data_IF_863193192471
#
_entry.id   IF_863193192471
#
_cell.length_a   1.000
_cell.length_b   1.000
_cell.length_c   1.000
_cell.angle_alpha   90.00
_cell.angle_beta   90.00
_cell.angle_gamma   90.00
#
_symmetry.space_group_name_H-M   'P 1'
#
loop_
_entity.id
_entity.type
_entity.pdbx_description
1 polymer ?
#
# COMPACT_ATOMS: atom_id res chain seq x y z
N UNK A 1 -16.77 28.18 70.89
CA UNK A 1 -16.95 28.53 72.68
C UNK A 1 -18.38 28.73 72.60
N UNK A 2 -19.02 27.98 73.56
CA UNK A 2 -20.42 28.37 74.12
C UNK A 2 -21.73 27.99 73.08
N UNK A 3 -22.50 27.01 73.40
CA UNK A 3 -23.84 26.50 73.17
C UNK A 3 -24.93 27.57 73.81
N UNK A 4 -25.82 27.53 73.22
CA UNK A 4 -27.18 28.25 73.86
C UNK A 4 -28.30 27.73 73.56
N UNK A 5 -28.79 26.87 73.88
CA UNK A 5 -30.46 26.05 73.61
C UNK A 5 -31.45 27.04 74.47
N UNK A 6 -32.45 26.74 73.85
CA UNK A 6 -34.17 26.88 73.76
C UNK A 6 -35.02 27.01 73.12
N UNK A 7 -36.27 26.16 72.78
CA UNK A 7 -37.25 25.53 73.16
C UNK A 7 -38.39 25.35 72.23
N UNK A 8 -38.93 24.12 71.68
CA UNK A 8 -39.80 24.08 70.65
C UNK A 8 -41.16 24.61 70.36
N UNK A 9 -41.19 25.13 69.61
CA UNK A 9 -42.88 25.36 69.39
C UNK A 9 -43.41 24.40 68.01
N UNK A 10 -44.38 23.91 68.76
CA UNK A 10 -45.05 22.39 68.07
C UNK A 10 -46.41 22.85 67.47
N UNK A 11 -45.89 22.68 66.03
CA UNK A 11 -47.62 23.14 65.72
C UNK A 11 -47.97 22.61 64.43
N UNK A 12 -48.94 21.59 65.68
CA UNK A 12 -50.36 20.65 64.92
C UNK A 12 -50.84 21.38 63.94
N UNK A 13 -50.59 21.43 62.63
CA UNK A 13 -51.91 21.70 61.65
C UNK A 13 -52.65 20.22 61.15
N UNK A 14 -53.75 19.64 61.15
CA UNK A 14 -54.72 19.03 60.92
C UNK A 14 -54.80 18.66 59.45
N UNK A 15 -54.29 17.78 58.76
CA UNK A 15 -55.22 16.90 58.13
C UNK A 15 -55.71 17.41 56.46
N UNK A 16 -55.12 17.72 55.27
CA UNK A 16 -55.84 17.44 54.07
C UNK A 16 -54.54 16.36 53.28
N UNK A 17 -55.42 15.24 53.26
CA UNK A 17 -54.87 13.82 52.46
C UNK A 17 -55.41 14.30 51.11
N UNK A 18 -54.59 14.87 50.16
CA UNK A 18 -54.30 14.76 49.37
C UNK A 18 -53.59 14.32 48.34
N UNK A 19 -53.95 12.79 48.20
CA UNK A 19 -53.10 11.79 47.31
C UNK A 19 -52.38 12.70 45.67
N UNK A 20 -51.48 12.88 45.93
CA UNK A 20 -50.61 13.07 44.14
C UNK A 20 -50.44 11.81 43.57
N UNK A 21 -51.82 12.07 43.12
CA UNK A 21 -51.42 10.75 41.72
C UNK A 21 -50.83 11.47 40.69
N UNK A 22 -49.43 10.75 40.84
CA UNK A 22 -48.61 11.20 39.36
C UNK A 22 -49.87 10.93 38.07
N UNK A 23 -49.49 12.27 37.47
CA UNK A 23 -50.31 12.41 36.09
C UNK A 23 -49.78 11.44 35.02
N UNK A 24 -50.93 9.89 35.17
CA UNK A 24 -50.62 9.12 34.26
C UNK A 24 -50.13 9.93 32.86
N UNK A 25 -49.14 9.92 31.84
CA UNK A 25 -49.33 10.31 30.75
C UNK A 25 -49.93 8.46 29.91
N UNK A 26 -51.22 9.60 29.41
CA UNK A 26 -52.02 9.28 28.31
C UNK A 26 -51.22 7.95 27.49
N UNK A 27 -51.35 7.05 27.67
CA UNK A 27 -50.40 5.56 27.03
C UNK A 27 -51.29 5.93 25.36
N UNK A 28 -49.99 7.10 24.39
CA UNK A 28 -50.00 6.90 23.51
C UNK A 28 -50.22 5.74 22.43
N UNK A 29 -49.36 4.51 23.17
CA UNK A 29 -48.90 3.26 22.26
C UNK A 29 -49.24 2.25 23.05
N UNK A 30 -50.19 1.36 21.88
CA UNK A 30 -50.65 -0.23 22.70
C UNK A 30 -49.46 -1.16 22.08
N UNK A 31 -48.58 -1.44 23.31
CA UNK A 31 -47.34 -2.69 22.83
C UNK A 31 -47.82 -3.89 22.78
N UNK A 32 -47.76 -4.77 22.56
CA UNK A 32 -47.89 -6.38 22.48
C UNK A 32 -46.79 -7.02 22.00
N UNK A 33 -45.51 -7.18 23.06
CA UNK A 33 -44.46 -8.10 22.47
C UNK A 33 -43.75 -7.31 21.32
N UNK A 34 -43.41 -7.26 20.39
CA UNK A 34 -42.82 -6.16 19.28
C UNK A 34 -43.45 -5.48 18.15
N UNK A 35 -44.82 -5.44 18.78
CA UNK A 35 -45.51 -5.10 18.04
C UNK A 35 -45.82 -3.62 18.52
N UNK A 36 -46.18 -2.28 18.28
CA UNK A 36 -46.64 -0.98 18.47
C UNK A 36 -47.61 -0.59 17.88
N UNK A 37 -48.68 -0.23 18.15
CA UNK A 37 -49.92 0.37 17.72
C UNK A 37 -49.90 1.92 18.09
N UNK A 38 -49.76 3.12 17.24
CA UNK A 38 -50.13 4.54 17.75
C UNK A 38 -51.56 4.86 18.03
N UNK A 39 -51.97 5.02 18.54
CA UNK A 39 -53.40 6.07 18.22
C UNK A 39 -53.55 6.77 16.93
N UNK A 40 -54.54 7.19 16.49
CA UNK A 40 -55.34 7.48 15.04
C UNK A 40 -55.05 9.52 15.24
N UNK A 41 -54.40 9.56 16.35
CA UNK A 41 -54.80 11.18 16.52
C UNK A 41 -53.28 11.49 17.01
N UNK A 42 -52.43 10.97 17.74
CA UNK A 42 -51.20 10.87 18.08
C UNK A 42 -49.97 12.04 17.16
N UNK A 43 -49.67 13.33 17.78
CA UNK A 43 -48.52 13.87 17.24
C UNK A 43 -46.91 13.38 16.58
N UNK A 44 -46.92 11.88 17.08
CA UNK A 44 -45.95 11.24 17.17
C UNK A 44 -46.57 10.51 15.53
N UNK A 45 -47.02 10.07 14.96
CA UNK A 45 -48.03 9.91 14.03
C UNK A 45 -47.38 10.87 12.61
N UNK A 46 -47.27 12.30 13.08
CA UNK A 46 -47.16 13.27 11.64
C UNK A 46 -45.48 13.50 12.22
N UNK A 47 -44.89 12.74 12.38
CA UNK A 47 -43.02 12.52 12.76
C UNK A 47 -42.85 11.54 11.78
N UNK A 48 -43.63 10.56 11.74
CA UNK A 48 -42.85 9.34 11.29
C UNK A 48 -42.93 9.58 9.95
N UNK A 49 -41.86 9.07 9.03
CA UNK A 49 -41.60 8.82 7.62
C UNK A 49 -41.48 7.67 7.58
N UNK A 50 -42.27 7.00 6.68
CA UNK A 50 -42.22 5.69 5.97
C UNK A 50 -41.89 5.21 4.05
N UNK A 51 -40.92 4.14 3.83
CA UNK A 51 -40.82 4.04 2.54
C UNK A 51 -40.41 2.93 2.08
N UNK A 52 -41.26 2.61 1.08
CA UNK A 52 -41.30 1.23 0.40
C UNK A 52 -39.44 0.58 0.48
N UNK A 53 -39.52 -0.87 1.18
CA UNK A 53 -38.47 -1.27 0.41
C UNK A 53 -38.32 -1.95 -0.59
N UNK A 54 -37.51 -1.05 -1.79
CA UNK A 54 -36.62 -1.48 -3.07
C UNK A 54 -35.69 -2.10 -2.68
N UNK A 55 -35.34 -3.28 -4.36
CA UNK A 55 -34.52 -3.48 -4.30
C UNK A 55 -33.61 -2.64 -5.67
N UNK A 56 -32.34 -2.61 -5.12
CA UNK A 56 -31.43 -1.45 -5.72
C UNK A 56 -30.30 -1.97 -6.37
N UNK A 57 -29.68 -2.29 -7.49
CA UNK A 57 -28.59 -2.33 -8.09
C UNK A 57 -27.44 -1.34 -7.10
N UNK A 58 -26.76 -2.43 -6.21
CA UNK A 58 -25.85 -1.71 -4.82
C UNK A 58 -24.57 -3.03 -5.21
N UNK A 59 -23.61 -1.80 -5.91
CA UNK A 59 -22.23 -1.94 -5.92
C UNK A 59 -21.89 -2.89 -4.77
N UNK A 60 -21.40 -4.11 -4.97
CA UNK A 60 -21.00 -4.98 -4.72
C UNK A 60 -19.17 -4.35 -4.01
N UNK A 61 -18.14 -4.60 -3.26
CA UNK A 61 -17.21 -4.59 -2.91
C UNK A 61 -16.07 -5.84 -2.02
N UNK A 62 -15.45 -6.16 -2.54
CA UNK A 62 -14.19 -7.06 -1.59
C UNK A 62 -13.14 -5.95 -1.06
N UNK A 63 -13.01 -5.96 0.48
CA UNK A 63 -12.37 -5.00 0.32
C UNK A 63 -10.72 -6.19 1.37
N UNK A 64 -9.68 -6.00 1.23
CA UNK A 64 -8.13 -6.48 1.82
C UNK A 64 -7.12 -5.89 2.02
N UNK A 65 -6.53 -6.18 2.88
CA UNK A 65 -5.24 -5.30 3.45
C UNK A 65 -4.31 -5.57 2.48
N UNK A 66 -3.75 -4.67 2.04
CA UNK A 66 -2.58 -4.34 1.46
C UNK A 66 -1.11 -3.52 2.41
N UNK A 67 0.41 -4.19 1.56
CA UNK A 67 1.27 -3.10 2.02
C UNK A 67 1.69 -2.83 0.41
N UNK A 68 2.06 -1.66 0.79
CA UNK A 68 2.67 -0.71 -0.10
C UNK A 68 4.38 -0.97 -0.32
N UNK A 69 4.73 -1.50 -1.73
CA UNK A 69 6.04 -1.83 -2.10
C UNK A 69 6.52 -1.17 -3.25
N UNK A 70 7.79 -1.02 -3.44
CA UNK A 70 8.31 -0.76 -4.22
C UNK A 70 8.21 -1.35 -5.75
N UNK A 71 8.33 -0.66 -6.51
CA UNK A 71 8.54 -0.89 -7.77
C UNK A 71 9.71 -1.38 -8.49
N UNK A 72 9.89 -2.75 -8.58
CA UNK A 72 11.68 -3.63 -8.61
C UNK A 72 12.42 -2.97 -8.99
N UNK A 73 12.00 -2.11 -10.96
CA UNK A 73 12.67 -1.06 -11.88
C UNK A 73 12.89 -0.13 -11.22
N UNK A 74 12.04 0.32 -10.20
CA UNK A 74 12.82 1.75 -9.39
C UNK A 74 13.53 1.83 -8.74
N UNK A 75 13.61 0.59 -7.91
CA UNK A 75 14.59 0.80 -6.58
C UNK A 75 16.36 0.13 -6.61
N UNK A 76 16.88 0.58 -6.31
CA UNK A 76 18.39 0.31 -6.76
C UNK A 76 18.90 0.07 -5.07
N UNK A 77 19.72 -0.84 -5.04
CA UNK A 77 20.39 -1.26 -3.13
C UNK A 77 22.01 -1.28 -3.90
N UNK A 78 22.26 0.10 -3.61
CA UNK A 78 24.25 0.10 -3.94
C UNK A 78 25.02 -0.31 -2.77
N UNK A 79 25.50 -1.69 -3.82
CA UNK A 79 26.31 -1.77 -2.97
C UNK A 79 28.50 -1.62 -3.61
N UNK A 80 29.42 -2.20 -3.37
CA UNK A 80 30.86 -2.13 -3.99
C UNK A 80 31.30 -3.47 -4.36
N UNK A 81 31.21 -3.14 -5.62
CA UNK A 81 31.70 -4.43 -6.52
C UNK A 81 33.36 -4.95 -6.26
N UNK A 82 33.68 -3.78 -5.76
CA UNK A 82 35.24 -4.49 -5.01
C UNK A 82 35.50 -3.83 -3.44
N UNK A 83 36.18 -4.84 -2.69
CA UNK A 83 36.80 -4.41 -1.49
C UNK A 83 37.32 -3.56 -1.46
N UNK A 84 37.53 -2.60 -0.35
CA UNK A 84 37.88 -1.28 -0.35
C UNK A 84 38.05 -0.14 0.86
N UNK A 85 38.47 0.89 0.47
CA UNK A 85 38.19 2.19 1.48
C UNK A 85 37.58 2.99 0.96
N UNK A 86 36.49 3.58 2.13
CA UNK A 86 35.26 4.60 1.15
C UNK A 86 36.60 5.72 1.35
N UNK A 87 36.42 6.75 0.47
CA UNK A 87 37.32 7.68 0.46
C UNK A 87 36.43 8.87 0.81
N UNK A 88 35.75 9.08 -0.37
CA UNK A 88 34.09 9.96 -0.42
C UNK A 88 32.73 10.18 -0.12
N UNK A 89 31.77 10.62 0.01
CA UNK A 89 30.37 10.25 -0.18
C UNK A 89 29.88 11.48 -0.82
N UNK A 90 29.40 11.25 -1.76
CA UNK A 90 28.87 12.37 -2.66
C UNK A 90 27.46 12.49 -2.52
N UNK A 91 26.60 12.07 -2.23
CA UNK A 91 25.41 12.12 -1.49
C UNK A 91 24.91 11.86 -0.54
N UNK A 92 23.96 12.45 -0.08
CA UNK A 92 22.72 12.87 1.23
C UNK A 92 21.22 12.30 1.07
N UNK A 93 20.94 11.73 2.83
CA UNK A 93 19.95 11.28 2.37
C UNK A 93 18.86 12.32 2.00
N UNK A 94 17.87 11.95 0.92
CA UNK A 94 16.75 13.23 0.89
C UNK A 94 17.05 13.61 -0.39
N UNK A 95 18.34 13.34 -1.03
CA UNK A 95 18.71 13.68 -1.94
C UNK A 95 18.10 13.23 -3.66
N UNK A 96 18.10 13.81 -4.25
CA UNK A 96 17.56 13.26 -5.52
C UNK A 96 18.95 13.57 -6.97
N UNK A 97 18.81 12.33 -7.18
CA UNK A 97 20.10 11.83 -7.76
C UNK A 97 19.37 11.71 -9.66
N UNK A 98 20.41 12.03 -10.26
CA UNK A 98 19.87 10.60 -11.66
C UNK A 98 20.82 9.79 -12.33
N UNK A 99 20.17 9.14 -13.05
CA UNK A 99 20.85 8.07 -12.94
C UNK A 99 22.43 8.43 -14.15
N UNK A 100 23.66 7.68 -13.59
CA UNK A 100 25.14 7.90 -13.65
C UNK A 100 25.83 8.54 -12.66
N UNK A 101 24.76 9.63 -12.03
CA UNK A 101 25.36 10.46 -10.79
C UNK A 101 26.70 9.46 -9.60
N UNK A 102 27.79 10.52 -9.36
CA UNK A 102 28.66 9.18 -8.57
C UNK A 102 27.96 9.04 -7.06
N UNK A 103 27.67 8.15 -6.58
CA UNK A 103 27.26 8.22 -5.71
C UNK A 103 28.24 8.18 -4.21
N UNK A 104 29.59 7.29 -4.51
CA UNK A 104 30.61 7.08 -3.43
C UNK A 104 31.83 6.89 -4.30
N UNK A 105 32.97 7.28 -3.43
CA UNK A 105 34.36 6.82 -4.21
C UNK A 105 34.80 5.95 -3.02
N UNK A 106 35.61 4.95 -3.61
CA UNK A 106 36.54 3.70 -2.55
C UNK A 106 37.61 3.32 -3.39
N UNK A 107 38.36 3.36 -2.43
CA UNK A 107 39.84 3.19 -2.69
C UNK A 107 40.02 1.14 -2.58
N UNK A 108 40.31 1.10 -4.31
CA UNK A 108 39.95 -1.09 -4.41
C UNK A 108 40.90 -1.22 -5.11
N UNK A 109 41.83 -2.17 -4.49
CA UNK A 109 42.95 -3.11 -4.86
C UNK A 109 42.32 -3.69 -5.86
N UNK A 110 41.58 -3.89 -6.05
CA UNK A 110 40.86 -5.41 -6.82
C UNK A 110 40.58 -3.85 -8.25
N UNK A 111 39.90 -3.14 -8.11
CA UNK A 111 40.14 -2.03 -9.30
C UNK A 111 41.39 -2.10 -10.06
N UNK A 112 42.54 -1.57 -8.82
CA UNK A 112 43.31 -1.47 -9.71
C UNK A 112 44.20 -2.68 -10.66
N UNK A 113 43.83 -3.58 -10.26
CA UNK A 113 44.31 -4.72 -10.98
C UNK A 113 43.42 -5.00 -11.71
N UNK A 114 42.33 -5.19 -12.55
CA UNK A 114 41.78 -4.82 -13.64
C UNK A 114 42.61 -3.81 -14.18
N UNK A 115 42.92 -2.25 -13.90
CA UNK A 115 43.56 -1.54 -14.96
C UNK A 115 44.45 -2.12 -15.14
N UNK A 116 45.63 -2.82 -14.42
CA UNK A 116 46.66 -3.21 -14.71
C UNK A 116 46.65 -4.48 -15.88
N UNK A 117 45.87 -5.26 -15.66
CA UNK A 117 45.30 -6.69 -16.62
C UNK A 117 45.09 -5.79 -18.21
N UNK A 118 44.73 -4.61 -18.24
CA UNK A 118 44.01 -3.97 -19.36
C UNK A 118 45.44 -3.35 -20.37
N UNK A 119 45.71 -3.18 -18.95
CA UNK A 119 47.63 -2.16 -19.46
C UNK A 119 48.53 -2.64 -20.19
N UNK A 120 48.79 -3.87 -19.30
CA UNK A 120 49.76 -5.32 -19.73
C UNK A 120 49.34 -6.01 -21.39
N UNK A 121 47.83 -6.44 -21.14
CA UNK A 121 47.25 -6.56 -22.48
C UNK A 121 47.87 -5.74 -23.44
N UNK A 122 47.67 -4.74 -23.10
CA UNK A 122 47.53 -3.09 -24.63
C UNK A 122 49.28 -3.52 -24.95
N UNK A 123 50.28 -3.56 -23.90
CA UNK A 123 51.38 -3.79 -24.14
C UNK A 123 51.85 -4.85 -24.87
N UNK A 124 51.59 -5.99 -24.58
CA UNK A 124 51.78 -7.50 -25.15
C UNK A 124 50.92 -7.36 -26.68
N UNK A 125 49.49 -6.70 -26.61
CA UNK A 125 49.74 -6.95 -28.47
C UNK A 125 50.62 -5.75 -29.00
N UNK A 126 51.12 -4.64 -28.58
CA UNK A 126 51.81 -3.28 -28.65
C UNK A 126 53.58 -4.65 -29.47
N UNK A 127 53.62 -5.20 -28.59
CA UNK A 127 54.89 -6.11 -28.77
C UNK A 127 55.01 -7.06 -29.84
N UNK A 128 53.67 -7.37 -29.78
CA UNK A 128 53.19 -8.64 -30.66
C UNK A 128 52.92 -7.85 -32.18
N UNK A 129 52.06 -6.65 -32.29
CA UNK A 129 52.00 -6.34 -33.36
C UNK A 129 53.69 -5.97 -34.22
N UNK A 130 54.64 -5.57 -33.33
CA UNK A 130 56.09 -4.94 -34.11
C UNK A 130 56.22 -5.93 -34.50
N UNK A 131 56.44 -7.38 -33.78
CA UNK A 131 56.81 -8.89 -34.09
C UNK A 131 56.77 -8.88 -35.52
N UNK A 132 54.90 -8.96 -35.30
CA UNK A 132 54.30 -9.33 -36.93
C UNK A 132 54.73 -8.49 -38.18
N UNK A 133 54.95 -7.14 -37.76
CA UNK A 133 55.14 -6.45 -38.87
C UNK A 133 56.46 -6.90 -39.11
N UNK A 134 57.66 -6.62 -38.11
CA UNK A 134 58.88 -7.07 -39.03
C UNK A 134 59.08 -8.37 -39.45
N UNK A 135 58.62 -9.51 -38.99
CA UNK A 135 58.15 -10.66 -39.83
C UNK A 135 57.95 -10.69 -41.32
N UNK A 136 56.80 -9.70 -41.26
CA UNK A 136 56.38 -9.59 -42.29
C UNK A 136 57.01 -8.82 -43.00
N UNK A 137 58.26 -7.83 -43.15
CA UNK A 137 58.96 -7.28 -43.81
C UNK A 137 60.17 -7.83 -44.01
N UNK A 138 60.71 -9.21 -43.30
CA UNK A 138 61.79 -9.76 -43.51
C UNK A 138 61.10 -10.51 -44.80
N UNK A 139 60.07 -11.27 -44.87
CA UNK A 139 59.42 -12.35 -45.74
C UNK A 139 59.34 -11.32 -46.97
N UNK A 140 59.02 -10.39 -46.94
CA UNK A 140 58.55 -9.88 -48.21
C UNK A 140 59.50 -8.99 -49.05
N UNK A 141 60.85 -9.12 -48.25
CA UNK A 141 62.11 -8.71 -48.69
C UNK A 141 62.98 -10.15 -49.33
N UNK A 142 62.40 -11.63 -49.04
CA UNK A 142 63.07 -12.75 -49.28
C UNK A 142 64.23 -13.01 -48.35
N UNK A 143 64.34 -12.70 -47.26
CA UNK A 143 65.21 -13.22 -46.01
C UNK A 143 64.01 -13.93 -45.08
N UNK A 144 62.77 -13.50 -44.49
CA UNK A 144 61.91 -14.39 -43.67
C UNK A 144 61.79 -15.43 -43.86
N UNK A 145 61.51 -16.11 -42.78
CA UNK A 145 60.84 -17.56 -43.38
C UNK A 145 59.01 -17.63 -42.69
N UNK A 146 58.21 -18.24 -43.69
CA UNK A 146 56.86 -18.06 -43.78
C UNK A 146 55.96 -18.64 -42.35
N UNK A 147 56.99 -19.50 -41.92
CA UNK A 147 57.11 -20.54 -40.74
C UNK A 147 56.72 -19.22 -39.43
N UNK A 148 57.44 -18.63 -39.78
CA UNK A 148 57.62 -17.56 -38.51
C UNK A 148 56.95 -16.00 -38.61
N UNK A 149 56.71 -15.71 -39.81
CA UNK A 149 55.22 -15.08 -40.14
C UNK A 149 53.97 -15.35 -39.51
N UNK A 150 53.62 -16.52 -40.18
CA UNK A 150 52.31 -17.43 -39.36
C UNK A 150 52.01 -17.45 -38.10
N UNK A 151 53.52 -18.38 -37.74
CA UNK A 151 53.53 -17.81 -35.47
C UNK A 151 53.53 -16.56 -35.49
N UNK A 152 54.14 -15.39 -36.04
CA UNK A 152 54.23 -14.34 -35.21
C UNK A 152 52.44 -13.57 -35.31
N UNK A 153 52.19 -13.82 -36.83
CA UNK A 153 50.45 -13.83 -36.94
C UNK A 153 49.24 -14.16 -36.02
N UNK A 154 49.68 -15.47 -35.48
CA UNK A 154 48.88 -16.31 -34.65
C UNK A 154 49.08 -16.00 -32.73
N UNK A 155 50.02 -15.10 -32.87
CA UNK A 155 50.40 -14.31 -31.53
C UNK A 155 50.04 -13.05 -31.46
N UNK A 156 49.73 -12.40 -32.33
CA UNK A 156 49.07 -10.90 -32.61
C UNK A 156 48.31 -11.26 -32.13
N UNK A 157 46.96 -11.98 -33.19
CA UNK A 157 45.62 -12.44 -32.64
C UNK A 157 45.25 -12.71 -31.47
N UNK A 158 45.46 -13.74 -31.30
CA UNK A 158 46.22 -14.00 -29.80
C UNK A 158 46.00 -12.95 -29.01
N UNK A 159 46.85 -12.36 -28.45
CA UNK A 159 47.12 -11.42 -28.12
C UNK A 159 45.95 -9.99 -27.98
N UNK A 160 45.70 -10.35 -29.01
CA UNK A 160 44.51 -8.94 -29.68
C UNK A 160 42.91 -9.87 -28.84
N UNK A 161 43.17 -10.81 -28.81
CA UNK A 161 42.03 -11.19 -28.33
C UNK A 161 41.79 -11.14 -26.57
N UNK A 162 43.25 -11.52 -26.39
CA UNK A 162 43.51 -11.22 -24.47
C UNK A 162 42.84 -9.61 -24.14
N UNK A 163 43.41 -8.78 -24.99
CA UNK A 163 43.32 -7.06 -24.85
C UNK A 163 41.82 -6.80 -24.73
N UNK A 164 40.70 -7.64 -25.94
CA UNK A 164 39.68 -7.46 -26.01
C UNK A 164 38.62 -7.89 -24.80
N UNK A 165 39.41 -9.35 -24.22
CA UNK A 165 38.58 -10.00 -23.11
C UNK A 165 39.30 -8.51 -21.86
N UNK A 166 40.35 -8.31 -21.38
CA UNK A 166 40.30 -7.35 -20.66
C UNK A 166 39.95 -5.77 -20.86
N UNK A 167 39.60 -5.55 -21.90
CA UNK A 167 38.91 -4.30 -22.31
C UNK A 167 37.41 -4.68 -22.11
N UNK A 168 37.02 -5.79 -21.73
CA UNK A 168 35.50 -6.07 -21.50
C UNK A 168 35.48 -5.60 -20.36
N UNK A 169 36.16 -6.38 -19.52
CA UNK A 169 36.04 -6.60 -18.29
C UNK A 169 36.40 -4.94 -17.68
N UNK A 170 37.01 -4.28 -18.30
CA UNK A 170 37.51 -2.60 -17.70
C UNK A 170 36.14 -2.30 -17.71
N UNK A 171 35.45 -2.34 -19.09
CA UNK A 171 34.53 -1.75 -19.53
C UNK A 171 33.25 -1.72 -18.58
N UNK A 172 32.82 -3.38 -18.32
CA UNK A 172 31.78 -3.57 -17.43
C UNK A 172 31.83 -2.91 -16.17
N UNK A 173 32.88 -2.32 -15.44
CA UNK A 173 32.62 -1.18 -14.27
C UNK A 173 32.36 -0.16 -15.12
N UNK A 174 32.62 0.43 -16.09
CA UNK A 174 32.35 1.86 -16.16
C UNK A 174 33.01 2.90 -15.59
N UNK A 175 33.91 2.80 -15.59
CA UNK A 175 34.92 3.80 -14.68
C UNK A 175 35.95 4.48 -14.93
N UNK A 176 36.32 5.29 -15.26
CA UNK A 176 37.42 6.54 -15.79
C UNK A 176 38.37 6.92 -14.90
N UNK A 177 37.95 6.51 -13.38
CA UNK A 177 38.61 7.04 -12.31
C UNK A 177 40.12 6.21 -12.24
N UNK A 178 41.61 7.28 -11.88
CA UNK A 178 42.51 7.29 -12.20
C UNK A 178 43.33 6.60 -11.03
N UNK A 179 44.23 6.23 -10.13
CA UNK A 179 44.99 6.12 -9.25
C UNK A 179 44.33 4.83 -7.87
N UNK A 180 43.76 3.75 -8.52
CA UNK A 180 43.34 2.58 -7.81
C UNK A 180 42.18 2.60 -7.23
N UNK A 181 41.76 4.14 -7.31
CA UNK A 181 40.08 4.63 -6.77
C UNK A 181 39.12 4.18 -7.92
N UNK A 182 37.75 4.04 -7.41
CA UNK A 182 36.36 3.73 -8.12
C UNK A 182 35.51 4.21 -7.42
N UNK A 183 34.34 5.07 -8.67
CA UNK A 183 33.61 5.87 -8.18
C UNK A 183 32.15 4.98 -8.90
N UNK A 184 31.63 4.68 -7.61
CA UNK A 184 30.34 3.86 -7.61
C UNK A 184 29.06 4.58 -8.16
N UNK A 185 28.37 4.77 -9.14
CA UNK A 185 27.13 5.75 -9.64
C UNK A 185 26.01 4.98 -9.78
N UNK A 186 24.70 5.98 -9.53
CA UNK A 186 23.51 5.90 -9.16
C UNK A 186 23.08 4.72 -11.00
N UNK A 187 22.30 3.70 -10.68
CA UNK A 187 21.74 2.75 -11.45
C UNK A 187 20.40 3.11 -12.36
N UNK A 188 19.89 4.01 -11.41
CA UNK A 188 18.64 4.63 -11.91
C UNK A 188 18.33 6.31 -11.33
N UNK A 189 17.90 7.42 -11.81
CA UNK A 189 16.89 8.26 -11.37
C UNK A 189 16.36 8.13 -10.19
N UNK A 190 16.27 9.07 -9.07
CA UNK A 190 15.18 8.69 -7.88
C UNK A 190 16.43 9.20 -6.77
N UNK A 191 15.28 9.61 -5.61
CA UNK A 191 15.71 10.08 -4.36
C UNK A 191 16.50 8.92 -3.30
N UNK A 192 17.74 9.03 -2.78
CA UNK A 192 18.42 8.79 -1.66
C UNK A 192 17.51 8.80 -0.47
N UNK A 193 17.19 6.94 -0.27
CA UNK A 193 16.34 7.16 1.03
C UNK A 193 16.91 6.27 1.70
N UNK A 194 17.92 6.03 1.79
CA UNK A 194 19.13 5.26 2.82
C UNK A 194 20.27 5.77 2.59
N UNK A 195 21.70 6.02 3.14
CA UNK A 195 22.55 6.06 3.23
C UNK A 195 23.44 5.72 4.36
N UNK A 196 23.67 4.79 4.54
CA UNK A 196 24.65 4.46 5.76
C UNK A 196 26.57 4.35 5.41
N UNK A 197 26.93 5.01 4.19
CA UNK A 197 27.86 5.31 3.86
C UNK A 197 28.34 6.00 5.22
N UNK A 198 29.99 5.83 5.86
CA UNK A 198 30.81 6.09 6.95
C UNK A 198 32.77 6.75 6.07
N UNK A 199 32.52 7.92 6.20
CA UNK A 199 34.31 7.93 4.69
C UNK A 199 34.95 7.20 6.31
N UNK A 200 35.94 6.29 5.71
CA UNK A 200 37.03 6.13 6.11
C UNK A 200 36.61 4.33 6.17
N UNK A 201 35.27 4.19 6.36
CA UNK A 201 35.05 2.27 6.62
C UNK A 201 35.50 2.09 5.49
N UNK A 202 35.71 0.39 5.72
CA UNK A 202 36.07 -0.66 5.12
C UNK A 202 35.22 -1.09 4.48
N UNK A 203 34.76 -1.50 3.06
CA UNK A 203 33.49 -2.22 2.53
C UNK A 203 34.49 -3.58 2.05
N UNK A 204 33.61 -4.83 2.32
CA UNK A 204 34.07 -6.23 2.01
C UNK A 204 33.04 -6.16 0.65
N UNK A 205 33.57 -7.39 -0.76
CA UNK A 205 32.44 -7.56 -1.84
C UNK A 205 31.35 -8.25 -1.46
N UNK A 206 31.51 -8.95 -0.36
CA UNK A 206 29.79 -9.32 0.06
C UNK A 206 29.14 -8.38 1.23
N UNK A 207 29.43 -6.96 1.43
CA UNK A 207 28.43 -6.26 2.46
C UNK A 207 27.47 -6.02 1.90
N UNK A 208 26.51 -5.86 2.45
CA UNK A 208 25.54 -4.99 2.58
C UNK A 208 25.31 -4.15 1.53
N UNK A 209 24.38 -3.51 0.87
CA UNK A 209 23.81 -1.92 0.45
C UNK A 209 24.09 -1.41 1.38
N UNK A 210 24.80 -0.46 0.79
CA UNK A 210 25.12 0.91 1.71
C UNK A 210 24.25 2.13 1.33
N UNK A 211 24.12 2.22 -0.03
CA UNK A 211 23.25 3.50 -0.55
C UNK A 211 21.96 2.58 -1.09
N UNK A 212 20.32 2.96 -0.58
CA UNK A 212 19.09 3.17 -1.18
C UNK A 212 18.80 4.02 -2.10
N UNK A 213 18.57 3.88 -3.37
CA UNK A 213 17.99 4.88 -3.99
C UNK A 213 16.52 4.58 -4.54
N UNK A 214 15.23 5.28 -4.61
CA UNK A 214 14.50 4.92 -4.99
C UNK A 214 13.35 6.12 -6.08
N UNK A 215 12.38 5.76 -6.93
CA UNK A 215 11.90 6.59 -7.71
C UNK A 215 10.15 6.12 -7.44
N UNK A 216 9.73 7.12 -6.30
CA UNK A 216 8.49 6.74 -5.57
C UNK A 216 7.00 7.55 -6.31
N UNK A 217 7.90 7.94 -7.45
CA UNK A 217 6.59 9.18 -7.97
C UNK A 217 5.32 7.96 -8.68
N UNK A 218 5.53 6.67 -8.19
CA UNK A 218 4.68 5.43 -8.34
C UNK A 218 5.08 4.18 -7.37
N UNK A 219 4.24 3.76 -6.95
CA UNK A 219 4.08 2.86 -5.84
C UNK A 219 3.15 1.32 -6.18
N UNK A 220 3.49 0.57 -6.08
CA UNK A 220 2.50 -0.69 -5.91
C UNK A 220 2.17 -0.82 -4.31
N UNK A 221 0.83 -1.59 -4.41
CA UNK A 221 0.80 -1.94 -2.92
C UNK A 221 0.12 -3.29 -3.44
N UNK A 222 0.54 -4.14 -2.88
CA UNK A 222 0.46 -5.96 -2.47
C UNK A 222 -0.87 -6.00 -1.68
N UNK A 223 -2.18 -6.35 -2.63
CA UNK A 223 -3.21 -6.62 -1.68
C UNK A 223 -3.43 -8.25 -1.61
N UNK A 224 -3.83 -8.51 -0.49
CA UNK A 224 -4.14 -9.91 -0.22
C UNK A 224 -5.98 -10.32 -0.37
N UNK A 225 -5.63 -10.68 -1.76
CA UNK A 225 -7.20 -11.30 -1.79
C UNK A 225 -7.37 -12.39 -1.23
N UNK A 226 -8.50 -12.96 -1.12
CA UNK A 226 -9.10 -14.13 -0.77
C UNK A 226 -9.28 -15.07 -1.87
N UNK A 227 -8.90 -16.55 -2.14
CA UNK A 227 -8.89 -17.23 -3.48
C UNK A 227 -10.16 -17.06 -3.49
N UNK A 228 -11.47 -17.60 -3.01
CA UNK A 228 -12.65 -17.29 -3.28
C UNK A 228 -13.38 -16.30 -3.73
N UNK A 229 -12.84 -15.01 -3.60
CA UNK A 229 -13.09 -13.76 -4.07
C UNK A 229 -12.54 -13.25 -5.68
N UNK A 230 -11.29 -14.02 -5.89
CA UNK A 230 -10.13 -13.41 -6.93
C UNK A 230 -11.28 -13.46 -8.41
N UNK A 231 -11.95 -14.01 -8.59
CA UNK A 231 -13.04 -14.19 -9.80
C UNK A 231 -13.87 -13.12 -10.21
N UNK A 232 -13.45 -12.02 -9.22
CA UNK A 232 -14.31 -10.70 -9.34
C UNK A 232 -13.60 -9.57 -9.42
N UNK A 233 -12.16 -9.84 -9.82
CA UNK A 233 -11.17 -9.03 -10.36
C UNK A 233 -10.40 -9.56 -11.42
N UNK A 234 -9.88 -8.31 -12.23
CA UNK A 234 -9.73 -8.17 -12.93
C UNK A 234 -8.02 -7.19 -13.70
N UNK A 235 -7.25 -7.64 -14.38
CA UNK A 235 -6.50 -6.61 -15.17
C UNK A 235 -6.77 -5.74 -15.46
N UNK A 236 -6.72 -4.16 -14.45
CA UNK A 236 -7.38 -2.89 -15.22
C UNK A 236 -8.26 -2.28 -14.33
N UNK A 237 -9.13 -3.12 -13.27
CA UNK A 237 -9.92 -2.78 -12.66
C UNK A 237 -9.69 -1.87 -11.73
N UNK A 238 -10.83 -0.94 -11.50
CA UNK A 238 -10.07 0.51 -10.68
C UNK A 238 -10.49 0.00 -8.78
N UNK A 239 -9.31 0.63 -8.77
CA UNK A 239 -9.50 0.36 -6.95
C UNK A 239 -9.24 1.20 -5.98
N UNK A 240 -9.84 1.60 -5.29
CA UNK A 240 -9.85 2.40 -4.08
C UNK A 240 -9.20 2.05 -2.84
N UNK A 241 -8.06 2.75 -2.31
CA UNK A 241 -7.07 2.12 -1.43
C UNK A 241 -7.24 3.70 -0.10
N UNK A 242 -6.98 3.28 0.86
CA UNK A 242 -7.30 4.09 2.01
C UNK A 242 -5.73 3.76 3.05
N UNK A 243 -5.07 4.56 3.56
CA UNK A 243 -3.85 4.19 4.26
C UNK A 243 -4.34 5.62 5.93
N UNK A 244 -4.43 4.72 6.86
CA UNK A 244 -4.69 5.03 7.81
C UNK A 244 -3.75 6.19 8.54
N UNK A 245 -2.85 6.43 7.65
CA UNK A 245 -2.11 7.95 8.07
C UNK A 245 -2.37 8.92 7.43
N UNK A 246 -3.60 9.06 6.71
CA UNK A 246 -3.95 9.80 5.78
C UNK A 246 -5.13 9.36 5.42
N UNK A 247 -6.67 9.10 6.44
CA UNK A 247 -7.75 9.10 6.31
C UNK A 247 -8.51 9.69 5.06
N UNK A 248 -8.70 10.81 5.52
CA UNK A 248 -9.02 11.83 4.26
C UNK A 248 -8.94 12.05 2.98
N UNK A 249 -7.64 11.17 2.55
CA UNK A 249 -7.08 11.06 1.19
C UNK A 249 -6.93 9.98 1.01
N UNK A 250 -8.31 10.50 -0.85
CA UNK A 250 -8.62 9.34 -1.72
C UNK A 250 -7.33 9.07 -2.61
N UNK A 251 -7.23 7.84 -2.42
CA UNK A 251 -6.05 7.09 -3.03
C UNK A 251 -6.88 6.18 -4.40
N UNK A 252 -6.63 6.08 -5.43
CA UNK A 252 -6.86 5.17 -6.46
C UNK A 252 -5.92 4.52 -7.10
N UNK A 253 -6.36 3.43 -7.58
CA UNK A 253 -5.14 2.68 -8.15
C UNK A 253 -5.91 2.11 -9.46
N UNK A 254 -4.98 0.94 -9.87
CA UNK A 254 -5.90 0.03 -10.54
C UNK A 254 -5.13 -1.27 -10.92
N UNK A 255 -5.61 -2.38 -10.84
CA UNK A 255 -5.08 -3.45 -10.84
C UNK A 255 -3.97 -3.78 -11.53
N UNK A 256 -2.72 -3.96 -11.55
CA UNK A 256 -1.31 -4.22 -12.52
C UNK A 256 -1.43 -5.42 -12.84
N UNK A 257 -1.59 -6.35 -11.73
CA UNK A 257 -1.73 -7.78 -12.30
C UNK A 257 -2.02 -8.88 -10.76
N UNK A 258 -2.26 -10.03 -11.35
CA UNK A 258 -2.86 -11.35 -10.18
C UNK A 258 -1.58 -12.40 -10.44
N UNK A 259 -1.28 -12.59 -9.23
CA UNK A 259 -0.10 -13.54 -8.63
C UNK A 259 -1.00 -14.68 -8.84
N UNK A 260 -0.08 -15.66 -10.09
CA UNK A 260 -0.62 -17.07 -10.40
C UNK A 260 -0.90 -18.06 -8.96
N UNK A 261 0.19 -17.53 -8.22
CA UNK A 261 0.48 -18.23 -6.85
C UNK A 261 -0.39 -18.07 -5.91
N UNK A 262 -1.24 -19.44 -5.24
CA UNK A 262 -1.95 -18.71 -3.90
C UNK A 262 -1.16 -19.06 -2.57
N UNK A 263 -0.23 -17.99 -1.61
CA UNK A 263 -0.43 -18.17 -0.59
C UNK A 263 -0.84 -19.14 0.71
N UNK A 264 -0.64 -20.38 0.76
CA UNK A 264 -0.79 -21.67 1.44
C UNK A 264 -1.34 -20.99 2.80
N UNK A 265 -0.29 -20.17 3.57
CA UNK A 265 -0.71 -20.06 4.86
C UNK A 265 -1.88 -19.25 5.02
N UNK A 266 -2.06 -18.00 4.32
CA UNK A 266 -3.09 -17.58 4.25
C UNK A 266 -4.18 -17.59 3.07
N UNK A 267 -4.12 -18.47 2.51
CA UNK A 267 -5.29 -18.96 1.62
C UNK A 267 -5.55 -17.59 0.85
N UNK A 268 -4.79 -16.91 0.64
CA UNK A 268 -4.27 -15.77 -0.59
C UNK A 268 -3.86 -15.37 -1.95
N UNK A 269 -4.49 -14.65 -2.59
CA UNK A 269 -3.87 -14.28 -3.73
C UNK A 269 -3.50 -13.38 -3.31
N UNK A 270 -1.81 -12.57 -4.04
CA UNK A 270 -1.22 -11.34 -4.26
C UNK A 270 -2.02 -10.72 -5.60
N UNK A 271 -2.26 -9.43 -5.09
CA UNK A 271 -3.06 -8.48 -6.27
C UNK A 271 -2.28 -7.36 -6.06
N UNK A 272 -1.10 -7.38 -7.25
CA UNK A 272 -0.31 -5.87 -7.33
C UNK A 272 -1.08 -4.70 -8.03
N UNK A 273 -1.33 -3.93 -7.42
CA UNK A 273 -1.98 -2.32 -7.69
C UNK A 273 -1.24 -1.66 -8.11
N UNK A 274 -1.50 -0.77 -8.92
CA UNK A 274 -0.32 0.54 -9.36
C UNK A 274 -1.06 1.93 -9.18
N UNK A 275 -0.43 2.76 -8.21
CA UNK A 275 -0.39 3.80 -8.05
C UNK A 275 0.10 5.39 -7.93
N UNK A 276 -0.40 6.16 -8.34
CA UNK A 276 0.24 7.06 -8.73
C UNK A 276 0.73 8.02 -7.31
N UNK A 277 1.90 8.53 -7.08
CA UNK A 277 2.68 9.25 -5.82
C UNK A 277 3.04 10.06 -5.89
N UNK A 278 2.66 11.06 -6.85
CA UNK A 278 3.26 12.42 -7.69
C UNK A 278 3.84 13.41 -5.65
N UNK A 279 3.14 13.15 -4.51
CA UNK A 279 3.39 13.74 -3.48
C UNK A 279 4.39 12.87 -3.07
N UNK A 280 4.38 11.88 -2.87
CA UNK A 280 5.66 11.04 -2.30
C UNK A 280 4.80 10.46 -0.28
N UNK A 281 3.53 10.70 -0.38
CA UNK A 281 3.51 10.40 0.71
C UNK A 281 2.95 8.75 0.81
N UNK A 282 2.56 8.02 0.25
CA UNK A 282 2.70 6.55 -0.09
C UNK A 282 4.31 6.28 -0.14
N UNK A 283 4.55 5.56 1.29
CA UNK A 283 6.06 5.25 1.56
C UNK A 283 5.80 3.61 1.83
N UNK A 284 6.73 2.69 0.91
CA UNK A 284 7.02 1.62 1.03
C UNK A 284 6.95 0.41 2.73
N UNK A 285 6.15 -0.20 2.92
CA UNK A 285 6.21 -0.90 4.14
C UNK A 285 5.20 -0.06 4.94
N UNK A 286 4.12 0.96 4.31
CA UNK A 286 3.00 1.27 4.75
C UNK A 286 1.70 -0.31 4.63
N UNK A 287 0.75 -0.03 5.50
CA UNK A 287 -0.44 -0.79 5.73
C UNK A 287 -1.76 0.01 4.54
N UNK A 288 -2.14 -0.51 4.04
CA UNK A 288 -3.34 -0.06 3.04
C UNK A 288 -4.28 -0.72 3.25
N UNK A 289 -5.63 -0.35 3.13
CA UNK A 289 -7.27 -1.26 3.00
C UNK A 289 -7.70 -0.41 1.82
N UNK A 290 -7.41 -1.72 1.18
CA UNK A 290 -7.81 -2.03 -0.81
C UNK A 290 -9.36 -2.61 -1.29
N UNK A 291 -10.15 -1.56 -1.72
CA UNK A 291 -11.33 -1.58 -2.05
C UNK A 291 -11.17 -2.16 -3.29
N UNK A 292 -11.90 -3.28 -3.54
CA UNK A 292 -12.10 -3.61 -5.23
C UNK A 292 -13.61 -3.76 -5.26
N UNK A 293 -14.32 -3.08 -6.61
CA UNK A 293 -15.17 -3.44 -7.63
C UNK A 293 -15.26 -4.59 -7.52
N UNK A 294 -16.42 -5.34 -7.20
CA UNK A 294 -16.92 -6.46 -7.29
C UNK A 294 -18.49 -6.83 -8.20
N UNK A 295 -18.71 -6.13 -9.05
CA UNK A 295 -19.86 -5.81 -9.73
C UNK A 295 -21.14 -5.53 -9.39
N UNK A 296 -22.34 -5.56 -9.43
CA UNK A 296 -23.33 -5.05 -9.03
C UNK A 296 -24.50 -5.95 -8.69
N UNK A 297 -25.11 -6.51 -7.51
CA UNK A 297 -26.23 -7.09 -7.46
C UNK A 297 -27.13 -6.67 -6.74
N UNK A 298 -28.15 -6.99 -7.20
CA UNK A 298 -29.79 -6.92 -6.45
C UNK A 298 -29.71 -7.08 -5.02
N UNK A 299 -29.75 -6.03 -4.50
CA UNK A 299 -29.85 -5.20 -2.97
C UNK A 299 -30.29 -4.51 -2.57
N UNK A 300 -31.40 -5.34 -1.45
CA UNK A 300 -32.41 -4.12 -0.25
C UNK A 300 -31.39 -3.27 0.30
N UNK A 301 -31.19 -1.86 -0.29
CA UNK A 301 -30.90 -0.69 0.61
C UNK A 301 -32.01 0.05 1.18
N UNK A 302 -31.45 0.79 2.21
CA UNK A 302 -32.19 1.04 3.58
C UNK A 302 -31.73 2.43 4.20
N UNK A 303 -31.76 4.02 3.95
CA UNK A 303 -31.74 4.75 4.23
C UNK A 303 -30.87 4.58 5.80
N UNK A 304 -29.86 5.58 5.95
CA UNK A 304 -28.89 5.31 7.28
C UNK A 304 -29.75 5.57 9.02
N UNK A 305 -30.65 6.14 8.55
CA UNK A 305 -31.62 6.76 9.70
C UNK A 305 -33.19 5.71 9.84
N UNK A 306 -33.30 4.86 8.90
CA UNK A 306 -34.38 3.48 9.32
C UNK A 306 -33.37 2.87 10.12
N UNK A 307 -32.09 2.40 9.84
CA UNK A 307 -31.81 1.44 11.01
C UNK A 307 -31.78 1.79 12.44
N UNK A 308 -32.23 1.28 13.26
CA UNK A 308 -32.06 1.17 15.18
C UNK A 308 -30.66 0.36 15.49
N UNK A 309 -30.37 0.62 16.76
CA UNK A 309 -29.36 -0.21 17.54
C UNK A 309 -30.33 -0.41 18.97
N UNK A 310 -29.99 -1.37 19.60
CA UNK A 310 -30.93 -2.20 20.62
C UNK A 310 -29.81 -3.06 21.72
N UNK A 311 -28.50 -2.78 22.55
CA UNK A 311 -27.45 -3.86 22.21
C UNK A 311 -26.84 -4.17 21.35
N UNK A 312 -26.54 -4.97 21.29
CA UNK A 312 -26.01 -6.04 20.35
C UNK A 312 -26.56 -6.47 19.25
N UNK A 313 -28.05 -5.73 18.78
CA UNK A 313 -29.08 -6.58 17.68
C UNK A 313 -28.93 -4.89 16.81
N UNK A 314 -29.10 -5.10 16.04
CA UNK A 314 -29.82 -4.06 14.84
C UNK A 314 -31.19 -4.23 14.47
N UNK A 315 -31.96 -3.41 14.21
CA UNK A 315 -33.27 -3.50 13.77
C UNK A 315 -34.16 -2.21 13.12
N UNK A 316 -35.30 -2.57 12.21
CA UNK A 316 -36.12 -1.48 11.67
C UNK A 316 -37.55 -1.67 12.01
N UNK A 317 -38.21 -0.70 12.10
CA UNK A 317 -39.72 -0.60 12.02
C UNK A 317 -39.81 -0.84 10.86
N UNK A 318 -40.83 -2.05 11.34
CA UNK A 318 -41.82 -1.90 9.75
C UNK A 318 -43.30 -2.15 9.97
N UNK A 319 -44.17 -1.25 9.06
CA UNK A 319 -45.34 -0.27 8.69
C UNK A 319 -46.72 -2.05 8.80
N UNK A 320 -46.88 -2.53 9.34
CA UNK A 320 -47.66 -3.78 8.98
C UNK A 320 -49.35 -3.36 8.59
N UNK A 321 -49.84 -1.84 9.69
CA UNK A 321 -50.77 -1.42 9.60
C UNK A 321 -50.90 -0.38 9.48
N UNK A 322 -51.74 0.52 8.96
CA UNK A 322 -51.62 2.51 9.11
C UNK A 322 -51.48 2.99 10.07
N UNK A 323 -51.51 2.33 11.28
CA UNK A 323 -50.63 2.83 12.63
C UNK A 323 -50.38 1.62 13.70
N UNK A 324 -49.66 0.60 12.99
CA UNK A 324 -48.94 -0.79 13.35
C UNK A 324 -48.11 -0.81 12.50
N UNK A 325 -46.44 -0.50 13.89
CA UNK A 325 -45.47 -0.92 13.33
C UNK A 325 -44.79 -2.36 14.33
N UNK A 326 -43.99 -2.51 13.66
CA UNK A 326 -43.00 -3.78 14.01
C UNK A 326 -41.87 -3.94 14.32
N UNK A 327 -41.13 -4.22 15.16
CA UNK A 327 -39.55 -4.42 15.46
C UNK A 327 -39.47 -5.50 14.83
N UNK A 328 -38.42 -5.27 13.85
CA UNK A 328 -37.91 -6.68 13.11
C UNK A 328 -36.03 -6.69 13.14
N UNK A 329 -35.63 -7.30 13.62
CA UNK A 329 -34.31 -7.51 13.53
C UNK A 329 -33.68 -7.49 12.43
N UNK A 330 -32.49 -6.94 11.79
CA UNK A 330 -31.73 -7.20 10.64
C UNK A 330 -30.94 -7.32 10.66
N UNK A 331 -29.55 -7.88 9.55
CA UNK A 331 -28.28 -7.94 9.42
C UNK A 331 -27.72 -7.07 7.96
N UNK A 332 -27.16 -5.66 8.85
CA UNK A 332 -26.67 -4.92 7.89
C UNK A 332 -25.22 -5.58 7.17
N UNK A 333 -25.21 -5.11 6.38
CA UNK A 333 -23.69 -5.44 5.40
C UNK A 333 -23.08 -3.71 5.16
N UNK A 334 -22.60 -3.80 4.37
CA UNK A 334 -21.97 -2.68 4.32
C UNK A 334 -22.30 -1.73 4.03
N UNK A 335 -22.52 -0.22 4.67
CA UNK A 335 -22.52 0.81 5.11
C UNK A 335 -22.14 2.30 4.42
N UNK A 336 -22.50 2.87 3.89
CA UNK A 336 -22.46 3.79 3.56
C UNK A 336 -22.61 5.31 4.65
N UNK A 337 -22.58 6.78 4.54
CA UNK A 337 -22.97 7.62 5.11
C UNK A 337 -24.31 7.78 5.17
N UNK A 338 -24.81 7.59 3.95
CA UNK A 338 -26.37 7.55 3.46
C UNK A 338 -27.42 6.65 3.52
N UNK A 339 -26.60 5.26 3.44
CA UNK A 339 -27.48 4.24 3.09
C UNK A 339 -26.76 2.96 3.75
N UNK A 340 -27.60 1.73 4.10
CA UNK A 340 -26.67 0.72 4.38
C UNK A 340 -27.81 -0.89 3.45
N UNK A 341 -26.87 -1.24 2.93
CA UNK A 341 -26.97 -2.24 2.16
C UNK A 341 -27.82 -3.28 3.74
N UNK A 342 -28.51 -4.38 3.75
CA UNK A 342 -29.34 -5.40 4.20
C UNK A 342 -28.89 -6.80 4.06
N UNK A 343 -28.37 -7.26 4.68
CA UNK A 343 -28.09 -8.75 4.24
C UNK A 343 -29.34 -9.99 4.56
N UNK A 344 -30.01 -9.36 5.45
CA UNK A 344 -30.65 -10.32 5.84
C UNK A 344 -31.78 -9.46 7.17
N UNK A 345 -33.25 -9.73 6.78
CA UNK A 345 -34.45 -9.60 7.51
C UNK A 345 -35.57 -8.91 7.07
N UNK A 346 -34.71 -8.09 6.04
CA UNK A 346 -36.31 -7.47 5.13
C UNK A 346 -36.53 -8.16 3.84
N UNK A 347 -37.46 -7.75 2.98
CA UNK A 347 -37.77 -8.35 2.32
C UNK A 347 -38.43 -6.79 1.38
N UNK A 348 -38.21 -7.04 -0.23
CA UNK A 348 -38.65 -5.85 -1.21
C UNK A 348 -40.26 -6.06 -0.92
N UNK A 349 -41.19 -4.67 -0.70
CA UNK A 349 -42.33 -4.70 -0.06
C UNK A 349 -42.69 -4.49 0.94
N UNK A 350 -41.49 -4.34 2.41
CA UNK A 350 -41.86 -4.14 3.13
C UNK A 350 -41.69 -2.72 3.15
N UNK A 351 -42.45 -2.02 4.37
CA UNK A 351 -42.64 -0.94 4.24
C UNK A 351 -42.22 -0.33 5.21
N UNK A 352 -40.93 0.26 5.54
CA UNK A 352 -40.26 0.55 6.80
C UNK A 352 -39.95 2.47 6.56
N UNK A 353 -39.98 2.23 8.67
CA UNK A 353 -39.40 3.59 8.89
C UNK A 353 -38.64 4.39 8.85
N UNK A 354 -38.44 5.49 7.95
CA UNK A 354 -37.29 5.79 7.95
C UNK A 354 -36.97 7.29 8.42
N UNK A 355 -37.49 7.92 9.27
CA UNK A 355 -37.98 8.41 10.11
C UNK A 355 -38.49 8.62 11.29
N UNK A 356 -38.49 9.01 12.61
CA UNK A 356 -38.89 9.26 13.71
C UNK A 356 -38.97 7.58 14.87
N UNK A 357 -38.21 7.10 14.45
CA UNK A 357 -38.00 5.83 15.16
C UNK A 357 -37.57 6.25 16.65
N UNK A 358 -36.69 7.22 16.87
CA UNK A 358 -36.87 7.63 18.22
C UNK A 358 -37.75 7.89 19.05
N UNK A 359 -38.86 8.10 18.47
CA UNK A 359 -39.87 8.51 19.18
C UNK A 359 -41.10 7.15 19.32
N UNK A 360 -40.50 6.23 19.22
CA UNK A 360 -41.62 4.90 19.22
C UNK A 360 -40.79 3.98 20.78
N UNK A 361 -41.70 3.72 21.58
CA UNK A 361 -41.16 2.68 22.88
C UNK A 361 -39.88 1.68 22.50
N UNK A 362 -39.24 1.43 23.59
CA UNK A 362 -38.52 0.40 23.78
C UNK A 362 -39.66 -1.01 24.02
N UNK A 363 -39.57 -1.45 23.22
CA UNK A 363 -40.02 -3.00 22.75
C UNK A 363 -39.24 -4.44 23.22
N UNK A 364 -39.16 -5.33 23.33
CA UNK A 364 -38.53 -6.27 23.99
C UNK A 364 -38.56 -7.16 22.47
#
# INVERSE_FOLDING_TARGET
MKILIFSPVFALIISCSGKKEEPQQKEAFHILGNRVTIKNNDPVLKKITTETVTEQESGNSITSAGTIETIPNNYAEIASPFSGRVIRSFVSIGQHVNAGSPVFEILAPGYSSVQKDYSDALNDVRLAEKNYKRQQDLVKHGVGIQKELEEAETEYKNKKTSLSNASSTLNAYNSKSSGGTYIIKAPISGEIISNKIVTGQYLKEDSEPVVIIAELSKVWISGAVKEKDIRFISPGDPVSVKVNTYPDMEITGKVYHISELVDEDTRSIKVLIQCDNPQRKLKPGMYAAVTYSAGTEKAVVIPSGALMQQGDRQYVWIQSAKQEFIKRIVVPGNTSEKTVRINSGLKPGDIIMTQGGIYMPDTQ
#
